data_IF_399342200943
#
_entry.id   IF_399342200943
#
_cell.length_a   1.000
_cell.length_b   1.000
_cell.length_c   1.000
_cell.angle_alpha   90.00
_cell.angle_beta   90.00
_cell.angle_gamma   90.00
#
_symmetry.space_group_name_H-M   'P 1'
#
loop_
_entity.id
_entity.type
_entity.pdbx_description
1 polymer ?
#
# COMPACT_ATOMS: atom_id res chain seq x y z
N UNK A 1 10.30 -0.42 6.56
CA UNK A 1 9.17 0.07 7.36
C UNK A 1 8.84 -0.26 8.17
N UNK A 2 9.34 0.36 9.58
CA UNK A 2 9.44 -0.08 10.75
C UNK A 2 8.54 1.15 11.30
N UNK A 3 7.40 -0.09 12.05
CA UNK A 3 6.31 0.53 12.70
C UNK A 3 6.77 1.66 13.94
N UNK A 4 6.39 2.83 13.76
CA UNK A 4 7.00 3.47 15.01
C UNK A 4 6.58 3.16 16.53
N UNK A 5 5.38 2.35 16.40
CA UNK A 5 5.11 1.81 17.39
C UNK A 5 4.39 0.04 17.32
N UNK A 6 4.27 -0.68 18.35
CA UNK A 6 4.03 -2.19 17.80
C UNK A 6 2.93 -2.08 17.67
N UNK A 7 2.43 -3.22 16.82
CA UNK A 7 0.83 -3.72 16.52
C UNK A 7 0.56 -4.12 17.97
N UNK A 8 -0.68 -3.09 18.99
CA UNK A 8 -0.88 -3.98 19.90
C UNK A 8 -1.82 -4.93 19.97
N UNK A 9 -2.44 -5.58 20.96
CA UNK A 9 -3.38 -6.40 20.66
C UNK A 9 -4.79 -6.08 20.61
N UNK A 10 -5.33 -6.96 19.09
CA UNK A 10 -6.42 -6.70 18.60
C UNK A 10 -7.69 -6.00 19.68
N UNK A 11 -7.95 -4.98 19.56
CA UNK A 11 -8.83 -4.31 20.54
C UNK A 11 -10.08 -4.49 19.53
N UNK A 12 -10.97 -5.60 20.53
CA UNK A 12 -12.65 -5.91 19.69
C UNK A 12 -12.95 -4.68 19.43
N UNK A 13 -12.82 -3.73 18.71
CA UNK A 13 -13.81 -2.45 18.53
C UNK A 13 -15.24 -2.72 17.82
N UNK A 14 -16.39 -2.82 18.60
CA UNK A 14 -17.88 -2.92 18.26
C UNK A 14 -18.02 -2.07 16.51
N UNK A 15 -18.68 -2.44 15.96
CA UNK A 15 -18.42 -1.77 14.90
C UNK A 15 -19.19 -0.42 14.83
N UNK A 16 -18.43 0.68 14.68
CA UNK A 16 -18.96 2.17 14.38
C UNK A 16 -19.95 2.89 14.75
N UNK A 17 -21.02 1.84 14.13
CA UNK A 17 -22.32 2.22 14.22
C UNK A 17 -23.39 1.87 15.34
N UNK A 18 -22.55 1.12 16.28
CA UNK A 18 -23.24 0.91 17.51
C UNK A 18 -23.05 1.95 18.65
N UNK A 19 -21.91 3.13 18.30
CA UNK A 19 -21.73 4.44 19.37
C UNK A 19 -22.32 5.03 19.29
N UNK A 20 -23.12 5.65 20.28
CA UNK A 20 -23.93 6.87 20.22
C UNK A 20 -23.16 7.98 20.53
N UNK A 21 -21.65 8.05 20.87
CA UNK A 21 -20.89 9.15 20.79
C UNK A 21 -19.58 9.04 20.38
N UNK A 22 -19.11 9.91 20.16
CA UNK A 22 -17.62 9.74 19.15
C UNK A 22 -17.10 11.31 19.66
N UNK A 23 -15.94 11.36 19.70
CA UNK A 23 -15.14 12.39 19.95
C UNK A 23 -13.43 12.80 19.25
N UNK A 24 -13.63 14.35 18.60
CA UNK A 24 -12.03 14.68 18.38
C UNK A 24 -11.18 15.37 19.44
N UNK A 25 -9.82 15.67 19.04
CA UNK A 25 -9.28 16.52 20.55
C UNK A 25 -10.18 17.41 21.37
N UNK A 26 -11.44 18.42 20.29
CA UNK A 26 -11.64 19.47 20.62
C UNK A 26 -13.17 19.42 20.64
N UNK A 27 -14.00 18.37 19.89
CA UNK A 27 -15.46 18.16 19.46
C UNK A 27 -15.65 17.03 19.86
N UNK A 28 -17.16 16.95 20.47
CA UNK A 28 -17.66 15.79 20.40
C UNK A 28 -19.17 15.73 19.72
N UNK A 29 -19.30 14.57 19.32
CA UNK A 29 -20.31 14.13 18.21
C UNK A 29 -21.52 13.10 18.79
N UNK A 30 -23.14 13.14 18.98
CA UNK A 30 -23.71 12.68 19.97
C UNK A 30 -24.15 12.24 18.71
N UNK A 31 -24.85 11.38 17.92
CA UNK A 31 -25.81 10.27 17.40
C UNK A 31 -27.10 10.41 17.99
N UNK A 32 -28.19 10.91 17.75
CA UNK A 32 -29.50 11.50 18.44
C UNK A 32 -30.21 10.22 18.89
N UNK A 33 -30.78 9.07 19.18
CA UNK A 33 -30.87 7.89 19.23
C UNK A 33 -32.60 7.71 19.96
N UNK A 34 -33.56 7.23 19.67
CA UNK A 34 -34.98 6.95 20.34
C UNK A 34 -35.04 5.57 20.56
N UNK A 35 -35.85 5.30 21.67
CA UNK A 35 -36.15 4.36 22.28
C UNK A 35 -37.30 3.74 21.16
N UNK A 36 -37.15 2.33 20.30
CA UNK A 36 -37.72 1.96 19.40
C UNK A 36 -38.77 0.74 20.61
N UNK A 37 -40.02 2.16 20.86
CA UNK A 37 -41.19 0.84 21.69
C UNK A 37 -42.35 0.45 20.89
N UNK A 38 -41.93 -0.22 19.46
CA UNK A 38 -42.78 -0.75 18.67
C UNK A 38 -41.76 -2.39 18.56
N UNK A 39 -40.53 -2.06 18.76
CA UNK A 39 -39.76 -3.65 18.95
C UNK A 39 -39.80 -4.70 20.40
N UNK A 40 -40.63 -5.61 20.05
CA UNK A 40 -40.88 -7.06 21.06
C UNK A 40 -40.12 -6.67 21.71
N UNK A 41 -40.68 -6.23 22.91
CA UNK A 41 -39.38 -6.73 24.58
C UNK A 41 -39.09 -7.82 24.46
N UNK A 42 -37.56 -8.80 24.19
CA UNK A 42 -37.38 -9.46 24.05
C UNK A 42 -37.47 -9.98 25.74
N UNK A 43 -38.19 -11.02 25.86
CA UNK A 43 -38.05 -11.83 26.64
C UNK A 43 -37.06 -12.90 26.97
N UNK A 44 -35.87 -12.34 27.71
CA UNK A 44 -35.32 -13.51 27.64
C UNK A 44 -35.65 -14.61 28.81
N UNK A 45 -35.10 -16.08 28.58
CA UNK A 45 -35.89 -17.31 29.15
C UNK A 45 -35.70 -17.29 30.64
N UNK A 46 -35.04 -15.92 31.47
CA UNK A 46 -34.90 -15.78 32.76
C UNK A 46 -35.93 -14.80 33.58
N UNK A 47 -37.24 -14.32 32.43
CA UNK A 47 -38.46 -13.53 32.95
C UNK A 47 -37.68 -11.83 33.21
N UNK A 48 -35.93 -11.72 32.44
CA UNK A 48 -35.59 -10.07 32.72
C UNK A 48 -35.87 -9.63 31.53
N UNK A 49 -36.50 -8.03 31.17
CA UNK A 49 -37.12 -7.55 30.37
C UNK A 49 -35.35 -7.40 29.67
N UNK A 50 -35.32 -7.09 28.27
CA UNK A 50 -34.31 -6.85 27.49
C UNK A 50 -34.40 -5.49 28.00
N UNK A 51 -33.21 -4.71 27.32
CA UNK A 51 -33.29 -2.94 27.11
C UNK A 51 -33.66 -2.78 25.53
N UNK A 52 -35.06 -2.14 25.87
CA UNK A 52 -35.51 -1.38 24.76
C UNK A 52 -34.33 -1.16 23.61
N UNK A 53 -34.36 -1.76 22.50
CA UNK A 53 -33.31 -1.38 21.78
C UNK A 53 -33.75 0.49 21.10
N UNK A 54 -32.37 0.96 20.02
CA UNK A 54 -32.59 2.61 20.53
C UNK A 54 -32.34 2.34 18.86
N UNK A 55 -33.01 3.17 18.06
CA UNK A 55 -33.31 3.64 16.68
C UNK A 55 -32.15 4.81 15.98
N UNK A 56 -30.90 5.12 15.78
CA UNK A 56 -30.82 5.93 14.91
C UNK A 56 -31.62 7.15 14.19
N UNK A 57 -31.81 8.19 14.86
CA UNK A 57 -32.81 9.09 14.05
C UNK A 57 -31.99 9.97 12.77
N UNK A 58 -30.49 9.53 13.02
CA UNK A 58 -29.67 9.73 11.75
C UNK A 58 -29.65 11.19 12.03
N UNK A 59 -29.89 11.96 13.03
CA UNK A 59 -29.33 13.50 13.18
C UNK A 59 -28.08 13.13 14.32
N UNK A 60 -27.10 14.17 13.64
CA UNK A 60 -25.89 14.05 14.71
C UNK A 60 -25.65 15.33 15.21
N UNK A 61 -25.46 15.49 16.58
CA UNK A 61 -24.91 17.05 17.13
C UNK A 61 -23.24 17.18 17.23
N UNK A 62 -23.02 18.35 16.93
CA UNK A 62 -21.85 18.69 17.49
C UNK A 62 -21.71 19.32 18.65
N UNK A 63 -20.99 18.93 19.52
CA UNK A 63 -20.71 20.14 20.54
C UNK A 63 -19.40 20.83 20.71
N UNK A 64 -19.16 21.32 21.01
CA UNK A 64 -17.42 22.15 21.66
C UNK A 64 -17.22 21.72 22.58
N UNK A 65 -16.06 21.51 22.70
CA UNK A 65 -15.20 21.69 24.51
C UNK A 65 -15.22 23.41 24.85
N UNK A 66 -15.70 22.40 26.42
CA UNK A 66 -15.74 24.34 27.03
C UNK A 66 -14.33 24.73 27.33
N UNK A 67 -14.10 26.02 26.91
CA UNK A 67 -12.62 26.67 27.36
C UNK A 67 -11.49 26.71 28.76
N UNK A 68 -12.44 26.57 29.03
CA UNK A 68 -12.19 26.29 31.09
C UNK A 68 -12.80 25.33 31.79
N UNK A 69 -13.47 24.63 31.03
CA UNK A 69 -13.83 23.02 32.16
C UNK A 69 -14.34 21.76 31.10
N UNK A 70 -14.17 20.71 31.62
CA UNK A 70 -14.23 19.49 31.37
C UNK A 70 -15.67 18.50 30.65
N UNK A 71 -16.13 19.79 30.17
CA UNK A 71 -17.58 19.48 29.79
C UNK A 71 -17.78 20.46 28.25
N UNK A 72 -19.02 19.72 27.52
CA UNK A 72 -18.89 19.94 25.89
C UNK A 72 -20.28 20.46 25.92
N UNK A 73 -20.64 21.70 25.05
CA UNK A 73 -22.12 22.42 24.90
C UNK A 73 -22.74 22.15 23.43
N UNK A 74 -23.17 22.07 23.11
CA UNK A 74 -24.22 21.81 21.95
C UNK A 74 -24.09 23.10 21.10
N UNK A 75 -23.77 22.70 19.89
CA UNK A 75 -23.28 23.82 18.87
C UNK A 75 -24.01 23.96 17.75
N UNK A 76 -24.21 22.95 17.00
CA UNK A 76 -24.93 22.94 15.98
C UNK A 76 -25.25 21.36 15.53
N UNK A 77 -25.94 20.91 14.22
CA UNK A 77 -26.11 19.63 13.82
C UNK A 77 -24.91 19.71 12.29
N UNK A 78 -24.44 18.18 12.23
CA UNK A 78 -23.59 17.97 11.58
C UNK A 78 -24.43 16.93 9.98
N UNK A 79 -23.91 16.74 9.22
CA UNK A 79 -24.05 15.98 8.31
C UNK A 79 -23.63 14.37 8.22
N UNK A 80 -22.16 14.25 8.80
CA UNK A 80 -21.08 13.45 9.36
C UNK A 80 -20.30 13.39 10.34
N UNK A 81 -19.69 12.34 10.93
CA UNK A 81 -19.05 12.51 12.12
C UNK A 81 -17.69 12.20 11.32
N UNK A 82 -16.68 13.33 11.89
CA UNK A 82 -15.31 13.51 10.89
C UNK A 82 -14.55 11.99 11.25
N UNK A 83 -14.12 11.50 10.12
CA UNK A 83 -13.52 10.81 9.90
C UNK A 83 -12.24 10.38 11.10
N UNK A 84 -11.80 11.48 11.54
CA UNK A 84 -10.91 11.02 12.58
C UNK A 84 -11.24 10.79 14.13
N UNK A 85 -12.71 11.35 14.29
CA UNK A 85 -13.15 11.53 15.23
C UNK A 85 -13.61 9.54 16.24
N UNK A 86 -13.30 9.37 17.08
CA UNK A 86 -13.20 8.24 17.92
C UNK A 86 -14.58 7.72 18.49
N UNK A 87 -14.51 6.62 18.93
CA UNK A 87 -15.96 6.12 19.70
C UNK A 87 -15.55 6.35 21.28
N UNK A 88 -16.37 7.18 21.96
CA UNK A 88 -16.01 7.42 23.31
C UNK A 88 -17.53 6.92 23.91
N UNK A 89 -17.79 7.02 25.47
CA UNK A 89 -18.67 6.76 26.32
C UNK A 89 -18.57 8.47 27.02
N UNK A 90 -19.62 9.11 27.03
CA UNK A 90 -20.34 10.10 28.09
C UNK A 90 -21.24 10.02 28.35
N UNK A 91 -21.56 11.03 29.30
CA UNK A 91 -23.33 11.53 29.98
C UNK A 91 -23.25 12.77 29.76
N UNK A 92 -24.63 13.16 29.96
CA UNK A 92 -25.07 14.05 30.00
C UNK A 92 -25.72 14.65 32.05
N UNK A 93 -25.26 16.12 31.90
CA UNK A 93 -25.81 16.02 33.22
C UNK A 93 -25.87 18.09 33.20
N UNK A 94 -26.88 18.60 33.44
CA UNK A 94 -27.65 19.92 33.41
C UNK A 94 -27.69 20.72 32.05
N UNK A 95 -27.69 20.11 31.24
CA UNK A 95 -27.39 20.51 29.76
C UNK A 95 -25.79 20.18 28.66
N UNK A 96 -25.02 19.62 29.93
CA UNK A 96 -23.72 19.74 29.35
C UNK A 96 -23.27 18.07 29.18
N UNK A 97 -21.99 17.77 28.19
CA UNK A 97 -21.93 16.41 27.99
C UNK A 97 -20.65 16.47 28.63
N UNK A 98 -20.69 15.46 28.87
CA UNK A 98 -18.78 14.85 29.71
C UNK A 98 -18.46 13.60 29.07
N UNK A 99 -17.30 13.47 28.79
CA UNK A 99 -16.65 12.12 28.07
C UNK A 99 -15.77 11.28 29.38
N UNK A 100 -16.16 10.42 29.79
CA UNK A 100 -16.03 9.34 30.50
C UNK A 100 -14.43 9.37 30.62
N UNK A 101 -13.93 9.39 29.10
CA UNK A 101 -12.28 9.08 29.41
C UNK A 101 -11.82 10.01 28.78
N UNK A 102 -10.47 10.59 29.02
CA UNK A 102 -9.70 11.24 28.54
C UNK A 102 -9.39 11.04 27.08
N UNK A 103 -9.30 12.22 26.05
CA UNK A 103 -9.05 11.85 24.85
C UNK A 103 -7.56 11.76 24.42
N UNK A 104 -7.12 10.30 23.84
CA UNK A 104 -5.65 10.13 24.36
C UNK A 104 -4.92 9.85 22.67
N UNK A 105 -6.25 9.89 21.73
CA UNK A 105 -5.48 9.77 20.42
C UNK A 105 -4.96 11.34 20.15
N UNK A 106 -3.57 11.00 20.06
CA UNK A 106 -2.71 12.32 19.23
C UNK A 106 -3.25 12.63 17.69
N UNK A 107 -3.72 13.89 17.59
CA UNK A 107 -3.91 14.09 16.46
C UNK A 107 -2.37 13.78 15.62
N UNK A 108 -2.90 13.22 14.78
CA UNK A 108 -1.25 13.17 13.80
C UNK A 108 -0.97 14.69 12.87
N UNK A 109 -0.58 14.82 13.29
CA UNK A 109 0.04 16.90 12.90
C UNK A 109 0.70 16.12 11.59
N UNK A 110 -0.34 16.24 10.56
CA UNK A 110 0.21 15.96 9.01
C UNK A 110 0.61 17.62 8.40
N UNK A 111 1.71 17.75 7.61
CA UNK A 111 2.44 18.62 6.88
C UNK A 111 1.32 18.77 5.76
N UNK A 112 0.43 20.09 5.64
CA UNK A 112 -0.15 20.11 4.77
C UNK A 112 0.32 19.56 3.23
N UNK A 113 -0.26 18.96 2.45
CA UNK A 113 -0.08 18.36 1.08
C UNK A 113 0.74 19.27 0.43
N UNK A 114 1.69 19.42 -0.23
CA UNK A 114 2.30 20.08 -1.14
C UNK A 114 1.34 20.02 -2.55
N UNK A 115 1.02 21.64 -2.60
CA UNK A 115 -0.12 21.54 -3.75
C UNK A 115 0.52 22.04 -5.03
N UNK A 116 -0.01 20.90 -5.96
CA UNK A 116 0.27 21.09 -7.06
C UNK A 116 -0.91 21.44 -8.45
N UNK A 117 -0.94 22.61 -8.19
CA UNK A 117 -2.34 23.42 -8.71
C UNK A 117 -2.09 23.32 -10.53
N UNK A 118 -2.59 22.91 -10.96
CA UNK A 118 -3.02 23.20 -12.41
C UNK A 118 -2.34 24.69 -13.14
N UNK A 119 -1.59 24.12 -14.06
CA UNK A 119 -1.55 25.16 -15.28
C UNK A 119 -2.40 25.77 -16.28
N UNK A 120 -3.39 27.21 -16.14
CA UNK A 120 -4.11 26.61 -17.28
C UNK A 120 -3.38 27.80 -18.24
N UNK A 121 -3.88 27.74 -19.33
CA UNK A 121 -3.85 29.06 -20.70
C UNK A 121 -5.02 28.84 -21.01
N UNK A 122 -5.57 30.33 -21.32
CA UNK A 122 -6.53 30.63 -21.75
C UNK A 122 -7.98 29.18 -21.38
N UNK A 123 -8.72 29.33 -20.33
CA UNK A 123 -9.64 28.44 -19.81
C UNK A 123 -11.06 28.75 -20.60
N UNK A 124 -11.32 29.99 -21.32
CA UNK A 124 -12.09 30.58 -22.12
C UNK A 124 -12.32 29.48 -23.53
N UNK A 125 -11.40 29.42 -23.94
CA UNK A 125 -11.45 28.89 -25.48
C UNK A 125 -11.58 27.24 -25.14
N UNK A 126 -11.10 26.57 -23.99
CA UNK A 126 -11.45 25.46 -23.57
C UNK A 126 -13.62 25.43 -23.03
N UNK A 127 -13.74 26.47 -22.51
CA UNK A 127 -14.83 26.24 -22.04
C UNK A 127 -16.16 26.72 -23.44
N UNK A 128 -15.58 27.57 -24.21
CA UNK A 128 -16.02 27.69 -25.62
C UNK A 128 -15.73 26.57 -27.00
N UNK A 129 -15.01 25.49 -26.27
CA UNK A 129 -14.39 24.37 -27.46
C UNK A 129 -15.68 23.41 -27.62
N UNK A 130 -16.32 22.98 -28.55
CA UNK A 130 -17.43 22.31 -28.97
C UNK A 130 -16.86 20.58 -28.32
N UNK A 131 -15.81 20.49 -27.62
CA UNK A 131 -15.32 19.12 -27.68
C UNK A 131 -14.20 18.82 -26.78
N UNK A 132 -13.79 18.40 -26.00
CA UNK A 132 -12.01 18.68 -25.09
C UNK A 132 -11.27 17.49 -25.17
N UNK A 133 -10.15 17.23 -25.46
CA UNK A 133 -9.61 16.17 -26.12
C UNK A 133 -9.03 15.98 -24.38
N UNK A 134 -8.66 15.30 -23.64
CA UNK A 134 -7.95 14.71 -22.49
C UNK A 134 -7.30 13.73 -22.54
N UNK A 135 -5.54 13.97 -22.17
CA UNK A 135 -4.80 12.65 -22.00
C UNK A 135 -4.34 12.84 -20.82
N UNK A 136 -4.46 11.65 -20.45
CA UNK A 136 -3.40 11.24 -18.78
C UNK A 136 -2.33 10.30 -18.87
N UNK A 137 -1.35 9.92 -18.51
CA UNK A 137 -0.05 9.41 -18.53
C UNK A 137 0.20 8.92 -16.89
N UNK A 138 0.54 7.92 -16.44
CA UNK A 138 1.37 7.74 -15.25
C UNK A 138 2.77 7.05 -15.41
N UNK A 139 4.01 7.62 -14.23
CA UNK A 139 5.29 7.06 -14.56
C UNK A 139 5.61 6.37 -13.46
N UNK A 140 6.93 5.38 -13.54
CA UNK A 140 6.45 4.21 -12.12
C UNK A 140 8.16 3.72 -12.24
N UNK A 141 8.69 3.95 -11.43
CA UNK A 141 10.22 3.80 -11.30
C UNK A 141 10.30 2.43 -10.63
N UNK A 142 10.56 1.54 -11.06
CA UNK A 142 10.38 0.11 -10.63
C UNK A 142 11.66 -0.80 -9.43
N UNK A 143 12.71 0.19 -9.40
CA UNK A 143 13.68 0.68 -8.58
C UNK A 143 13.22 1.18 -7.58
N UNK A 144 12.76 2.24 -6.95
CA UNK A 144 12.71 3.14 -5.78
C UNK A 144 11.12 2.94 -5.31
N UNK A 145 10.44 2.50 -6.62
CA UNK A 145 8.60 2.73 -6.21
C UNK A 145 8.12 4.19 -6.27
N UNK A 146 8.96 5.41 -6.44
CA UNK A 146 9.12 6.23 -6.99
C UNK A 146 8.00 6.45 -7.86
N UNK A 147 6.47 7.29 -8.21
CA UNK A 147 5.69 7.62 -9.01
C UNK A 147 5.15 8.86 -9.07
N UNK A 148 4.49 9.33 -10.79
CA UNK A 148 3.98 10.61 -10.47
C UNK A 148 3.07 9.97 -11.74
N UNK A 149 2.18 11.32 -11.92
CA UNK A 149 1.37 11.40 -13.41
C UNK A 149 1.25 12.89 -13.51
N UNK A 150 0.58 12.69 -14.88
CA UNK A 150 0.34 13.65 -15.47
C UNK A 150 -0.75 14.32 -16.50
N UNK A 151 -1.33 15.15 -16.69
CA UNK A 151 -2.75 15.05 -17.51
C UNK A 151 -2.59 16.54 -18.34
N UNK A 152 -3.85 16.47 -19.15
CA UNK A 152 -3.86 17.83 -20.09
C UNK A 152 -5.31 17.71 -20.34
N UNK A 153 -5.74 18.71 -20.62
CA UNK A 153 -6.76 18.76 -21.28
C UNK A 153 -7.13 20.09 -22.37
N UNK A 154 -7.40 19.87 -24.03
CA UNK A 154 -7.43 20.92 -24.53
C UNK A 154 -8.22 20.95 -25.59
N UNK A 155 -8.76 22.12 -26.52
CA UNK A 155 -9.71 22.05 -27.36
C UNK A 155 -9.11 21.43 -28.46
N UNK A 156 -9.96 21.43 -29.41
CA UNK A 156 -9.69 20.93 -30.54
C UNK A 156 -8.21 21.42 -31.91
N UNK A 157 -8.53 22.75 -31.70
CA UNK A 157 -7.66 24.13 -31.96
C UNK A 157 -6.45 23.99 -31.17
N UNK A 158 -6.21 23.39 -30.12
CA UNK A 158 -5.27 23.91 -29.35
C UNK A 158 -4.82 25.26 -28.90
N UNK A 159 -5.80 25.86 -28.76
CA UNK A 159 -5.13 27.75 -28.40
C UNK A 159 -5.33 27.62 -26.60
N UNK A 160 -6.21 26.85 -25.93
CA UNK A 160 -6.17 26.74 -25.08
C UNK A 160 -5.69 25.60 -24.52
N UNK A 161 -5.47 25.33 -22.80
CA UNK A 161 -5.30 23.93 -22.10
C UNK A 161 -4.90 24.09 -20.91
N UNK A 162 -5.21 22.96 -20.18
CA UNK A 162 -5.33 22.94 -18.51
C UNK A 162 -3.91 21.42 -18.56
N UNK A 163 -2.97 22.00 -18.12
CA UNK A 163 -1.96 20.89 -17.53
C UNK A 163 -1.66 20.57 -16.48
N UNK A 164 -1.88 19.37 -15.55
CA UNK A 164 -1.30 19.42 -14.16
C UNK A 164 -0.24 18.03 -13.74
N UNK A 165 0.90 17.94 -13.20
CA UNK A 165 1.59 16.85 -12.83
C UNK A 165 1.60 16.69 -11.45
N UNK A 166 1.61 15.79 -10.87
CA UNK A 166 1.72 15.27 -9.44
C UNK A 166 2.42 14.30 -9.27
N UNK A 167 2.95 14.14 -7.76
CA UNK A 167 3.63 12.97 -7.46
C UNK A 167 2.98 11.96 -6.61
N UNK A 168 2.89 10.72 -7.01
CA UNK A 168 2.00 9.60 -6.37
C UNK A 168 2.54 9.48 -5.05
N UNK A 169 2.12 9.06 -3.52
CA UNK A 169 2.70 8.41 -2.63
C UNK A 169 1.53 7.15 -2.14
N UNK A 170 1.88 6.37 -2.32
CA UNK A 170 2.12 5.20 -1.83
C UNK A 170 2.69 4.38 -0.88
N UNK A 171 3.09 3.43 -0.43
CA UNK A 171 3.92 1.94 -0.09
C UNK A 171 4.77 2.09 -1.67
N UNK A 172 6.10 2.51 -1.64
CA UNK A 172 6.93 2.33 -2.78
C UNK A 172 7.22 0.93 -3.33
N UNK A 173 6.99 -0.02 -2.40
CA UNK A 173 7.45 -1.56 -2.93
C UNK A 173 6.18 -1.96 -3.40
N UNK A 174 4.86 -1.66 -3.30
CA UNK A 174 3.57 -1.72 -4.32
C UNK A 174 3.29 -0.96 -4.96
N UNK A 175 3.60 -0.44 -5.80
CA UNK A 175 3.64 1.06 -6.79
C UNK A 175 3.69 0.14 -7.49
N UNK A 176 2.66 0.22 -8.78
CA UNK A 176 2.42 0.13 -10.28
C UNK A 176 2.13 0.57 -11.18
N UNK A 177 2.34 0.51 -11.90
CA UNK A 177 1.93 1.44 -13.39
C UNK A 177 0.40 1.81 -13.69
N UNK A 178 -0.60 0.64 -13.39
CA UNK A 178 -1.66 0.69 -13.05
C UNK A 178 -1.89 1.97 -11.81
N UNK A 179 -1.61 1.73 -11.01
CA UNK A 179 -1.98 2.58 -10.36
C UNK A 179 -1.49 4.21 -10.25
N UNK A 180 -0.43 4.38 -11.06
CA UNK A 180 0.23 5.90 -11.55
C UNK A 180 -0.79 6.06 -12.84
N UNK A 181 -1.43 5.57 -13.55
CA UNK A 181 -2.00 6.04 -14.68
C UNK A 181 -3.63 6.24 -14.05
N UNK A 182 -4.07 5.40 -13.36
CA UNK A 182 -5.75 5.64 -12.54
C UNK A 182 -5.29 6.70 -11.51
N UNK A 183 -4.57 7.69 -10.92
CA UNK A 183 -4.46 8.40 -10.49
C UNK A 183 -4.50 9.51 -11.00
N UNK A 184 -3.75 9.45 -12.24
CA UNK A 184 -3.62 10.58 -13.08
C UNK A 184 -4.93 10.62 -13.97
N UNK A 185 -5.81 9.50 -13.90
CA UNK A 185 -7.22 9.24 -15.00
C UNK A 185 -8.36 10.38 -12.99
N UNK A 186 -8.41 9.58 -12.53
CA UNK A 186 -9.16 9.95 -10.99
C UNK A 186 -8.73 11.63 -10.98
N UNK A 187 -7.19 12.24 -10.64
CA UNK A 187 -7.16 13.56 -10.43
C UNK A 187 -7.52 14.54 -11.91
N UNK A 188 -7.76 13.86 -13.14
CA UNK A 188 -8.18 14.80 -13.94
C UNK A 188 -9.96 14.72 -14.30
N UNK A 189 -10.25 13.88 -13.80
CA UNK A 189 -11.99 13.92 -13.57
C UNK A 189 -12.62 14.33 -12.72
N UNK A 190 -11.63 14.15 -11.05
CA UNK A 190 -12.03 15.13 -9.92
C UNK A 190 -11.81 16.80 -10.43
N UNK A 191 -10.62 17.32 -11.03
CA UNK A 191 -10.80 18.25 -11.20
C UNK A 191 -12.07 19.06 -12.58
N UNK A 192 -12.37 18.31 -13.29
CA UNK A 192 -13.64 18.37 -14.19
C UNK A 192 -14.67 18.37 -13.54
N UNK A 193 -14.67 17.93 -12.66
CA UNK A 193 -16.26 17.83 -11.90
C UNK A 193 -16.36 18.89 -10.93
N UNK A 194 -15.01 19.30 -10.28
CA UNK A 194 -15.10 20.07 -8.91
C UNK A 194 -15.01 21.54 -10.37
N UNK A 195 -14.36 21.82 -11.15
CA UNK A 195 -14.72 23.21 -12.47
C UNK A 195 -15.99 22.94 -13.34
N UNK A 196 -17.02 22.28 -12.91
CA UNK A 196 -17.94 22.27 -13.79
C UNK A 196 -18.19 22.16 -14.97
N UNK A 197 -17.27 21.20 -15.92
CA UNK A 197 -17.10 20.61 -17.30
C UNK A 197 -18.06 19.48 -17.48
N UNK A 198 -19.00 18.87 -16.73
CA UNK A 198 -19.58 17.91 -16.71
C UNK A 198 -20.19 17.71 -17.41
N UNK A 199 -21.24 18.99 -18.21
CA UNK A 199 -22.00 19.40 -19.17
C UNK A 199 -21.54 18.56 -20.59
N UNK A 200 -20.34 18.76 -20.96
CA UNK A 200 -19.12 18.76 -22.12
C UNK A 200 -18.96 17.53 -22.91
N UNK A 201 -18.84 17.52 -23.90
CA UNK A 201 -18.51 16.37 -24.58
C UNK A 201 -17.11 16.30 -24.71
N UNK A 202 -16.31 15.51 -24.27
CA UNK A 202 -15.00 14.96 -23.50
C UNK A 202 -14.80 13.44 -24.06
N UNK A 203 -13.32 13.46 -24.57
CA UNK A 203 -12.59 12.06 -24.89
C UNK A 203 -11.75 12.56 -24.12
N UNK A 204 -11.70 11.28 -23.01
CA UNK A 204 -10.49 10.95 -22.02
C UNK A 204 -9.45 9.97 -22.29
N UNK A 205 -8.35 10.02 -22.88
CA UNK A 205 -7.55 9.12 -23.29
C UNK A 205 -6.05 8.51 -21.88
N UNK A 206 -5.97 7.30 -21.94
CA UNK A 206 -4.64 6.66 -20.95
C UNK A 206 -4.52 5.44 -21.99
N UNK A 207 -3.18 5.52 -21.56
CA UNK A 207 -2.12 4.45 -22.49
C UNK A 207 -2.21 3.17 -21.84
N UNK A 208 -3.30 3.12 -20.26
CA UNK A 208 -3.68 1.69 -19.60
C UNK A 208 -4.69 1.46 -20.23
N UNK A 209 -5.03 0.47 -20.67
CA UNK A 209 -6.01 -0.50 -21.11
C UNK A 209 -6.59 -1.40 -20.04
N UNK A 210 -6.34 -1.38 -19.01
CA UNK A 210 -6.61 -1.91 -18.15
C UNK A 210 -7.41 -0.72 -17.04
N UNK A 211 -6.97 0.72 -16.90
CA UNK A 211 -7.56 1.42 -16.49
C UNK A 211 -9.16 1.53 -17.21
N UNK A 212 -8.87 1.55 -18.36
CA UNK A 212 -9.96 2.05 -19.10
C UNK A 212 -10.77 0.42 -18.81
N UNK A 213 -10.70 -0.74 -18.69
CA UNK A 213 -11.71 -1.31 -18.77
C UNK A 213 -12.34 -1.35 -17.23
N UNK A 214 -11.11 -1.03 -15.89
CA UNK A 214 -11.57 -1.17 -14.97
C UNK A 214 -13.01 -0.03 -14.66
N UNK A 215 -12.69 1.51 -15.57
CA UNK A 215 -13.61 2.07 -15.33
C UNK A 215 -14.60 2.02 -15.87
N UNK A 216 -14.99 1.77 -17.29
CA UNK A 216 -15.74 1.10 -17.84
C UNK A 216 -16.97 0.27 -18.13
N UNK A 217 -16.65 -0.65 -16.86
CA UNK A 217 -17.77 -1.65 -16.55
C UNK A 217 -18.55 -1.23 -15.33
N UNK A 218 -20.34 -0.66 -15.78
CA UNK A 218 -20.36 -0.23 -14.52
C UNK A 218 -21.12 -1.76 -13.77
N UNK A 219 -21.03 -2.48 -13.33
CA UNK A 219 -22.10 -3.45 -13.13
C UNK A 219 -21.18 -4.55 -12.19
N UNK A 220 -20.11 -3.93 -11.84
CA UNK A 220 -19.08 -5.08 -10.46
C UNK A 220 -19.22 -4.11 -9.02
N UNK A 221 -20.23 -4.25 -8.30
CA UNK A 221 -20.09 -4.05 -7.00
C UNK A 221 -18.44 -4.33 -6.29
N UNK A 222 -18.02 -3.17 -6.69
CA UNK A 222 -16.13 -3.20 -6.09
C UNK A 222 -16.16 -3.31 -4.11
N UNK A 223 -15.66 -4.57 -4.46
CA UNK A 223 -15.18 -4.74 -2.53
C UNK A 223 -13.98 -3.54 -3.02
N UNK A 224 -14.22 -2.77 -2.12
CA UNK A 224 -13.18 -1.67 -1.84
C UNK A 224 -11.65 -2.24 -1.48
N UNK A 225 -12.00 -2.56 -0.29
CA UNK A 225 -10.83 -3.42 0.39
C UNK A 225 -10.54 -4.28 -0.65
N UNK A 226 -11.47 -5.50 -0.52
CA UNK A 226 -11.14 -6.72 -1.10
C UNK A 226 -10.60 -7.28 -2.91
N UNK A 227 -10.02 -5.70 -2.96
CA UNK A 227 -9.34 -5.24 -4.46
C UNK A 227 -8.14 -4.31 -4.47
N UNK A 228 -7.34 -4.97 -5.32
CA UNK A 228 -6.50 -3.69 -5.26
C UNK A 228 -6.70 -2.45 -6.11
N UNK A 229 -6.41 -1.42 -5.67
CA UNK A 229 -7.19 0.35 -5.86
C UNK A 229 -8.58 0.29 -6.14
N UNK A 230 -9.08 -0.88 -5.21
CA UNK A 230 -10.66 -0.89 -5.17
C UNK A 230 -11.58 0.56 -4.86
N UNK A 231 -11.15 1.33 -4.02
CA UNK A 231 -11.13 2.28 -3.35
C UNK A 231 -10.99 3.27 -4.34
N UNK A 232 -10.17 3.82 -4.71
CA UNK A 232 -9.92 4.43 -6.39
C UNK A 232 -10.75 4.50 -7.35
N UNK A 233 -10.59 3.16 -7.77
CA UNK A 233 -11.40 2.44 -8.95
C UNK A 233 -12.93 3.09 -8.54
N UNK A 234 -13.66 3.01 -7.33
CA UNK A 234 -14.53 3.30 -6.77
C UNK A 234 -15.06 5.05 -6.89
N UNK A 235 -14.01 5.76 -6.46
CA UNK A 235 -14.60 7.08 -6.33
C UNK A 235 -14.31 7.54 -7.64
N UNK A 236 -13.60 7.33 -8.20
CA UNK A 236 -13.34 7.85 -9.78
C UNK A 236 -15.22 7.14 -10.43
N UNK A 237 -15.35 6.12 -10.52
CA UNK A 237 -16.64 5.46 -11.08
C UNK A 237 -17.68 6.39 -10.92
N UNK A 238 -17.55 6.88 -9.16
CA UNK A 238 -18.55 7.39 -8.63
C UNK A 238 -18.88 9.08 -9.36
N UNK A 239 -17.25 9.48 -9.73
CA UNK A 239 -17.44 11.25 -10.30
C UNK A 239 -17.86 10.80 -11.58
N UNK A 240 -17.50 9.70 -12.27
CA UNK A 240 -17.92 9.27 -13.87
C UNK A 240 -19.41 9.57 -14.37
N UNK A 241 -20.35 9.40 -12.89
CA UNK A 241 -21.55 9.17 -13.15
C UNK A 241 -22.34 10.66 -13.06
N UNK A 242 -21.50 11.96 -13.13
CA UNK A 242 -21.87 12.93 -13.33
C UNK A 242 -21.56 13.63 -14.46
N UNK A 243 -20.94 12.80 -15.22
CA UNK A 243 -20.73 13.55 -16.97
C UNK A 243 -22.02 13.19 -18.05
N UNK A 244 -22.33 13.66 -18.49
CA UNK A 244 -23.35 13.41 -19.89
C UNK A 244 -22.82 13.14 -20.92
N UNK A 245 -21.25 13.30 -21.50
CA UNK A 245 -20.84 13.25 -22.76
C UNK A 245 -19.01 12.74 -22.56
N UNK A 246 -18.76 12.09 -21.74
CA UNK A 246 -17.36 11.60 -21.70
C UNK A 246 -17.65 10.46 -22.01
N UNK A 247 -16.69 10.10 -22.82
CA UNK A 247 -15.77 8.75 -22.98
C UNK A 247 -14.35 8.82 -23.06
N UNK A 248 -14.10 7.15 -22.57
CA UNK A 248 -13.31 6.28 -22.36
C UNK A 248 -12.44 5.84 -23.25
N UNK A 249 -10.88 6.21 -23.99
CA UNK A 249 -10.41 5.70 -24.94
C UNK A 249 -8.50 5.35 -24.53
N UNK A 250 -8.73 4.31 -24.60
CA UNK A 250 -7.03 3.45 -24.68
C UNK A 250 -6.40 3.83 -25.93
N UNK A 251 -4.97 4.53 -25.63
CA UNK A 251 -4.04 4.84 -26.92
C UNK A 251 -3.25 3.82 -26.66
N UNK A 252 -2.12 3.21 -27.56
CA UNK A 252 -0.90 3.00 -27.86
C UNK A 252 0.19 3.80 -26.60
N UNK A 253 0.66 3.27 -26.04
CA UNK A 253 2.25 4.23 -25.20
C UNK A 253 3.29 4.03 -25.92
N UNK A 254 4.47 4.85 -26.06
CA UNK A 254 5.56 4.57 -26.70
C UNK A 254 5.48 4.44 -28.50
N UNK A 255 4.73 5.38 -29.16
CA UNK A 255 4.52 5.31 -30.37
C UNK A 255 5.56 6.16 -31.13
N UNK A 256 6.38 7.03 -30.20
CA UNK A 256 7.43 7.87 -30.74
C UNK A 256 8.90 6.99 -31.05
N UNK A 257 8.59 5.77 -30.20
CA UNK A 257 9.80 4.97 -30.58
C UNK A 257 9.87 4.18 -32.32
N UNK A 258 8.52 4.71 -33.12
CA UNK A 258 8.87 4.24 -34.07
C UNK A 258 8.59 5.26 -35.75
N UNK A 259 7.35 6.44 -35.00
CA UNK A 259 6.89 7.44 -35.40
C UNK A 259 7.79 8.85 -35.02
N UNK A 260 7.87 9.27 -35.55
CA UNK A 260 8.29 10.99 -35.45
C UNK A 260 7.20 11.55 -34.56
N UNK A 261 7.69 12.95 -33.67
CA UNK A 261 6.67 13.36 -32.90
C UNK A 261 5.46 13.84 -33.64
N UNK A 262 5.77 14.88 -34.50
CA UNK A 262 4.92 15.50 -36.00
C UNK A 262 4.16 14.42 -36.63
N UNK A 263 4.62 13.08 -36.98
CA UNK A 263 3.52 12.22 -37.78
C UNK A 263 2.83 11.76 -36.56
N UNK A 264 2.67 11.98 -35.22
CA UNK A 264 1.61 10.86 -34.65
C UNK A 264 0.37 11.77 -34.32
N UNK A 265 -1.05 11.13 -34.06
CA UNK A 265 -1.98 11.79 -33.62
C UNK A 265 -1.91 12.76 -32.81
N UNK A 266 -3.11 14.20 -32.56
CA UNK A 266 -2.97 14.58 -31.91
C UNK A 266 -3.08 13.90 -30.15
N UNK A 267 -3.83 12.94 -30.24
CA UNK A 267 -3.81 12.75 -28.77
C UNK A 267 -2.64 12.01 -28.14
N UNK A 268 -1.97 10.99 -29.29
CA UNK A 268 -0.43 10.54 -29.09
C UNK A 268 0.65 11.65 -28.86
N UNK A 269 0.45 12.29 -29.44
CA UNK A 269 1.93 13.74 -29.35
C UNK A 269 1.55 14.26 -27.66
N UNK A 270 0.22 14.41 -27.15
CA UNK A 270 -0.25 14.83 -25.83
C UNK A 270 -0.03 13.40 -25.04
N UNK A 271 0.06 12.49 -25.34
CA UNK A 271 0.60 11.28 -24.47
C UNK A 271 2.37 11.14 -24.03
N UNK A 272 3.23 11.74 -25.07
CA UNK A 272 3.97 11.81 -24.92
C UNK A 272 4.38 12.93 -24.23
N UNK A 273 3.90 14.19 -24.45
CA UNK A 273 4.01 15.44 -23.38
C UNK A 273 3.76 15.09 -21.96
N UNK A 274 2.27 14.26 -21.84
CA UNK A 274 2.11 13.61 -20.60
C UNK A 274 3.09 12.68 -19.61
N UNK A 275 3.91 11.38 -20.49
CA UNK A 275 4.64 10.56 -20.07
C UNK A 275 5.90 11.20 -19.75
N UNK A 276 6.39 12.25 -19.91
CA UNK A 276 7.58 13.71 -20.33
C UNK A 276 7.48 14.00 -18.67
N UNK A 277 6.22 14.69 -19.03
CA UNK A 277 5.87 15.42 -17.57
C UNK A 277 5.76 14.51 -16.36
N UNK A 278 5.49 13.41 -16.82
CA UNK A 278 5.28 12.46 -15.32
C UNK A 278 6.64 11.82 -14.96
N UNK A 279 7.47 11.29 -15.97
CA UNK A 279 8.93 11.46 -15.41
C UNK A 279 9.78 12.17 -14.79
N UNK A 280 9.79 13.61 -15.68
CA UNK A 280 9.89 14.78 -14.67
C UNK A 280 9.85 14.82 -13.34
N UNK A 281 8.39 14.91 -13.13
CA UNK A 281 7.92 14.66 -12.19
C UNK A 281 8.48 14.00 -10.75
N UNK A 282 8.14 12.86 -11.30
CA UNK A 282 8.58 11.63 -10.75
C UNK A 282 10.18 12.15 -10.04
N UNK A 283 10.73 12.37 -10.69
CA UNK A 283 12.41 12.41 -10.59
C UNK A 283 12.83 13.71 -9.79
N UNK A 284 11.77 14.74 -9.81
CA UNK A 284 12.30 15.90 -9.12
C UNK A 284 11.52 15.69 -7.49
N UNK A 285 10.32 14.84 -7.36
CA UNK A 285 9.75 15.08 -6.09
C UNK A 285 10.14 14.29 -5.02
N UNK A 286 10.18 14.77 -3.77
CA UNK A 286 10.52 14.29 -2.57
C UNK A 286 9.16 14.52 -1.94
N UNK A 287 8.61 12.81 -1.61
CA UNK A 287 7.09 13.04 -0.40
C UNK A 287 7.29 12.72 0.64
N UNK A 288 6.82 13.57 1.21
CA UNK A 288 6.83 13.51 3.04
C UNK A 288 5.42 13.37 3.39
N UNK A 289 4.90 13.34 4.57
CA UNK A 289 3.89 13.22 5.05
C UNK A 289 2.47 12.38 4.75
N UNK A 290 1.82 11.71 5.51
CA UNK A 290 0.35 10.51 5.33
C UNK A 290 -0.18 11.24 3.60
N UNK A 291 -0.38 10.62 2.96
CA UNK A 291 -1.90 10.92 2.19
C UNK A 291 -3.12 11.35 2.80
N UNK A 292 -3.95 12.25 1.62
CA UNK A 292 -5.43 12.12 2.55
C UNK A 292 -6.23 10.99 1.69
N UNK A 293 -6.83 10.70 2.19
CA UNK A 293 -7.77 9.51 2.05
C UNK A 293 -8.81 10.26 0.81
N UNK A 294 -8.91 9.09 -0.14
CA UNK A 294 -9.85 9.70 -1.48
C UNK A 294 -11.49 10.04 -1.34
N UNK A 295 -11.81 11.44 -0.95
CA UNK A 295 -13.68 11.87 -0.62
C UNK A 295 -14.10 10.47 -1.25
N UNK A 296 -15.13 9.90 -0.39
CA UNK A 296 -16.36 8.63 -0.73
C UNK A 296 -15.94 7.65 -0.52
N UNK A 297 -14.31 6.88 -0.21
CA UNK A 297 -13.81 5.93 0.48
C UNK A 297 -14.37 5.66 1.70
N UNK A 298 -14.89 4.44 2.30
CA UNK A 298 -15.39 4.12 3.70
C UNK A 298 -14.69 4.04 4.66
N UNK A 299 -13.24 3.70 3.98
CA UNK A 299 -12.54 3.17 5.12
C UNK A 299 -11.30 2.97 4.39
N UNK A 300 -9.43 3.27 4.67
CA UNK A 300 -8.60 3.20 4.31
C UNK A 300 -7.61 2.79 5.47
N UNK A 301 -6.61 1.59 4.63
CA UNK A 301 -5.46 1.14 5.91
C UNK A 301 -4.38 2.20 5.47
N UNK A 302 -3.76 2.84 6.19
CA UNK A 302 -2.50 2.82 6.41
C UNK A 302 -1.41 2.40 7.17
N UNK A 303 -0.34 1.63 6.79
CA UNK A 303 1.33 1.52 7.93
C UNK A 303 1.68 2.72 7.40
N UNK A 304 2.28 2.79 9.02
CA UNK A 304 2.83 4.57 9.30
C UNK A 304 2.25 5.52 7.98
N UNK A 305 2.54 6.52 7.19
CA UNK A 305 2.63 7.10 6.46
C UNK A 305 1.54 6.54 5.11
N UNK A 306 2.31 5.36 4.56
CA UNK A 306 1.91 4.73 3.66
C UNK A 306 0.58 3.99 3.99
N UNK A 307 0.17 4.90 2.26
CA UNK A 307 -1.21 4.24 1.66
C UNK A 307 -1.17 2.60 2.09
N UNK A 308 -2.12 1.85 2.29
CA UNK A 308 -2.11 0.47 1.78
C UNK A 308 -3.51 0.22 0.63
N UNK A 309 -3.45 -0.12 -0.79
CA UNK A 309 -4.38 0.11 -1.56
C UNK A 309 -4.36 -1.08 -2.50
N UNK A 310 -3.41 -2.26 -1.83
CA UNK A 310 -2.99 -3.61 -2.40
C UNK A 310 -2.20 -4.09 -1.74
N UNK A 311 -2.66 -5.63 -1.89
CA UNK A 311 -2.00 -6.61 -1.19
C UNK A 311 -1.69 -6.57 0.49
N UNK A 312 -3.16 -6.32 0.90
CA UNK A 312 -2.90 -5.86 2.09
C UNK A 312 -2.92 -7.13 3.33
N UNK A 313 -3.14 -8.01 3.04
CA UNK A 313 -2.33 -9.24 4.04
C UNK A 313 -1.13 -9.05 3.81
N UNK A 314 -0.23 -9.39 2.82
CA UNK A 314 1.12 -9.36 2.65
C UNK A 314 1.59 -8.04 3.61
N UNK A 315 0.88 -7.15 3.22
CA UNK A 315 1.63 -5.46 3.80
C UNK A 315 1.36 -5.64 5.85
N UNK A 316 0.23 -6.23 6.05
CA UNK A 316 0.28 -6.00 7.60
C UNK A 316 1.02 -7.04 8.08
N UNK A 317 1.36 -8.41 7.19
CA UNK A 317 2.02 -9.46 7.82
C UNK A 317 3.30 -8.73 8.14
N UNK A 318 3.77 -8.05 6.86
CA UNK A 318 4.68 -7.87 6.98
C UNK A 318 5.46 -6.89 7.83
N UNK A 319 4.46 -5.67 7.69
CA UNK A 319 4.52 -4.76 9.14
C UNK A 319 4.75 -5.20 10.77
N UNK A 320 4.12 -6.29 10.37
CA UNK A 320 3.84 -7.16 12.27
C UNK A 320 5.29 -7.62 12.21
N UNK A 321 5.34 -8.57 11.29
CA UNK A 321 6.39 -10.02 11.43
C UNK A 321 8.24 -9.27 11.45
N UNK A 322 8.15 -8.40 9.89
CA UNK A 322 9.31 -8.41 9.69
C UNK A 322 10.26 -7.33 10.64
N UNK A 323 10.14 -6.43 11.87
CA UNK A 323 10.76 -5.90 12.62
C UNK A 323 11.67 -6.52 13.71
N UNK A 324 10.43 -7.84 14.13
CA UNK A 324 11.17 -8.90 15.15
C UNK A 324 11.96 -9.76 14.09
N UNK A 325 11.85 -10.05 13.14
CA UNK A 325 12.84 -10.81 12.34
C UNK A 325 13.74 -10.00 12.47
N UNK A 326 13.93 -9.44 11.49
CA UNK A 326 15.20 -8.15 11.34
C UNK A 326 16.16 -8.18 12.85
N UNK A 327 15.32 -7.70 14.06
CA UNK A 327 16.06 -8.17 14.99
C UNK A 327 16.31 -9.29 15.52
N UNK A 328 15.85 -10.35 15.24
CA UNK A 328 16.54 -11.51 15.57
C UNK A 328 18.29 -12.05 14.53
N UNK A 329 17.63 -11.66 13.62
CA UNK A 329 19.04 -11.50 12.15
C UNK A 329 20.29 -10.51 12.94
N UNK A 330 19.71 -9.59 13.20
CA UNK A 330 20.45 -8.57 13.74
C UNK A 330 21.46 -9.14 15.12
N UNK A 331 20.69 -10.17 15.89
CA UNK A 331 21.07 -10.51 17.67
C UNK A 331 21.71 -12.05 17.45
N UNK A 332 21.34 -12.52 16.11
CA UNK A 332 22.23 -14.15 15.84
C UNK A 332 23.21 -13.95 15.05
N UNK A 333 23.33 -12.89 14.01
CA UNK A 333 24.67 -12.75 13.12
C UNK A 333 25.57 -11.64 13.63
N UNK A 334 25.24 -10.92 14.42
CA UNK A 334 25.63 -9.69 15.19
C UNK A 334 26.23 -8.59 13.62
N UNK A 335 25.05 -8.41 12.83
CA UNK A 335 25.09 -7.61 11.95
C UNK A 335 24.79 -6.40 11.92
N UNK A 336 24.91 -4.93 11.69
CA UNK A 336 24.57 -3.95 11.76
C UNK A 336 23.29 -3.65 10.85
N UNK A 337 22.47 -2.61 10.93
CA UNK A 337 21.48 -2.26 9.76
C UNK A 337 22.14 -2.35 8.79
N UNK A 338 22.99 -1.91 8.45
CA UNK A 338 23.55 -1.39 6.75
C UNK A 338 23.92 -2.94 6.25
N UNK A 339 24.30 -4.17 6.94
CA UNK A 339 24.43 -5.64 6.39
C UNK A 339 23.19 -5.95 6.16
N UNK A 340 22.43 -5.78 7.34
CA UNK A 340 21.03 -6.41 7.17
C UNK A 340 20.15 -6.33 5.89
N UNK A 341 19.94 -4.25 5.46
CA UNK A 341 19.79 -3.78 4.14
C UNK A 341 20.47 -3.84 3.48
N UNK A 342 21.55 -4.38 3.25
CA UNK A 342 22.23 -4.61 2.13
C UNK A 342 22.10 -5.83 1.33
N UNK A 343 21.37 -6.74 2.24
CA UNK A 343 21.20 -8.23 1.61
C UNK A 343 19.62 -7.98 0.49
N UNK A 344 19.63 -7.99 -0.78
CA UNK A 344 18.16 -8.60 -1.62
C UNK A 344 17.31 -9.20 -1.20
N UNK A 345 16.51 -9.09 -0.08
CA UNK A 345 15.67 -10.20 0.57
C UNK A 345 14.43 -9.94 -0.67
N UNK A 346 14.14 -8.73 -1.32
CA UNK A 346 13.28 -8.99 -2.38
C UNK A 346 13.78 -10.47 -3.33
N UNK A 347 15.19 -10.39 -3.80
CA UNK A 347 15.23 -11.11 -4.83
C UNK A 347 14.84 -12.98 -4.35
N UNK A 348 15.57 -12.74 -3.07
CA UNK A 348 15.55 -14.28 -1.73
C UNK A 348 14.50 -14.57 -1.95
N UNK A 349 13.04 -13.58 -1.62
CA UNK A 349 11.87 -14.18 -1.85
C UNK A 349 11.09 -14.49 -2.86
N UNK A 350 11.74 -13.84 -4.29
CA UNK A 350 10.94 -14.20 -5.32
C UNK A 350 11.83 -15.58 -5.52
N UNK A 351 13.08 -16.05 -5.58
CA UNK A 351 13.61 -17.16 -5.80
C UNK A 351 13.10 -18.39 -5.33
N UNK A 352 12.08 -18.04 -3.85
CA UNK A 352 12.26 -19.37 -2.68
C UNK A 352 10.97 -18.90 -2.86
N UNK A 353 9.85 -18.30 -3.33
CA UNK A 353 8.44 -18.54 -4.22
C UNK A 353 8.57 -19.05 -5.39
N UNK A 354 9.62 -19.34 -6.07
CA UNK A 354 9.54 -20.86 -6.93
C UNK A 354 9.98 -21.80 -6.50
N UNK A 355 9.92 -22.20 -5.57
CA UNK A 355 10.71 -23.51 -5.13
C UNK A 355 9.46 -23.98 -4.36
N UNK A 356 9.14 -25.46 -4.10
CA UNK A 356 8.96 -26.14 -3.53
C UNK A 356 8.62 -25.71 -1.72
N UNK A 357 7.15 -25.76 -1.55
CA UNK A 357 7.58 -25.94 0.58
C UNK A 357 8.40 -26.27 0.92
N UNK A 358 8.75 -27.64 0.76
CA UNK A 358 9.95 -28.25 1.40
C UNK A 358 11.18 -27.75 0.99
N UNK A 359 11.21 -27.66 -0.17
CA UNK A 359 12.63 -26.70 -0.22
C UNK A 359 13.14 -25.15 0.04
N UNK A 360 12.17 -24.90 0.13
CA UNK A 360 11.36 -23.37 0.44
C UNK A 360 12.01 -22.86 2.07
N UNK A 361 11.61 -24.17 2.72
CA UNK A 361 11.79 -24.55 4.31
C UNK A 361 13.17 -24.59 4.65
N UNK A 362 13.31 -25.68 3.55
CA UNK A 362 14.93 -26.38 3.82
C UNK A 362 16.00 -25.00 3.61
N UNK A 363 15.95 -24.46 2.62
CA UNK A 363 17.26 -23.00 2.14
C UNK A 363 16.68 -21.98 3.43
N UNK A 364 15.39 -21.73 4.47
CA UNK A 364 15.41 -20.82 5.40
C UNK A 364 16.28 -21.26 6.34
N UNK A 365 15.87 -22.50 6.54
CA UNK A 365 16.19 -22.90 7.61
C UNK A 365 18.33 -23.35 7.28
N UNK A 366 18.76 -23.54 6.13
CA UNK A 366 20.20 -23.14 5.87
C UNK A 366 20.30 -21.44 6.37
N UNK A 367 20.01 -20.76 5.56
CA UNK A 367 20.27 -19.52 5.75
C UNK A 367 20.12 -18.99 7.02
N UNK A 368 19.24 -19.53 8.17
CA UNK A 368 19.57 -18.78 9.27
C UNK A 368 20.60 -20.10 10.23
N UNK A 369 20.77 -20.76 9.54
CA UNK A 369 21.56 -21.73 10.91
C UNK A 369 20.94 -22.78 11.45
N UNK A 370 19.56 -23.10 11.34
CA UNK A 370 18.82 -24.49 11.52
C UNK A 370 18.33 -25.48 10.74
N UNK A 371 19.30 -26.00 9.85
CA UNK A 371 19.46 -27.10 9.35
C UNK A 371 19.18 -28.16 10.86
N UNK A 372 18.93 -29.18 10.49
CA UNK A 372 18.51 -30.33 11.20
C UNK A 372 19.82 -31.00 11.57
N UNK A 373 20.49 -30.37 12.80
CA UNK A 373 21.93 -30.64 12.73
C UNK A 373 22.41 -31.47 14.17
N UNK A 374 23.04 -31.74 14.63
CA UNK A 374 23.74 -32.05 16.26
C UNK A 374 23.67 -31.24 16.28
N UNK A 375 23.96 -30.07 16.62
CA UNK A 375 23.69 -28.66 17.44
C UNK A 375 22.07 -28.53 17.59
N UNK A 376 20.97 -28.54 16.59
CA UNK A 376 19.69 -28.82 17.15
C UNK A 376 19.05 -29.90 18.09
N UNK A 377 20.00 -31.08 17.49
CA UNK A 377 19.68 -31.79 18.39
C UNK A 377 20.17 -32.33 19.89
N UNK A 378 21.01 -31.57 20.28
CA UNK A 378 21.48 -31.07 21.42
C UNK A 378 20.44 -30.49 22.42
N UNK A 379 19.37 -29.45 21.75
CA UNK A 379 18.36 -28.92 21.76
C UNK A 379 17.11 -29.14 22.48
N UNK A 380 16.71 -30.64 21.96
CA UNK A 380 15.87 -31.61 22.34
C UNK A 380 16.39 -32.82 23.03
N UNK A 381 17.31 -32.37 24.03
CA UNK A 381 18.16 -33.66 24.48
C UNK A 381 18.62 -34.93 24.03
N UNK A 382 19.28 -34.21 22.68
CA UNK A 382 19.59 -35.78 22.27
C UNK A 382 21.10 -35.39 21.89
N UNK A 383 21.62 -36.28 21.27
CA UNK A 383 23.40 -36.71 21.18
C UNK A 383 23.56 -35.78 19.65
N UNK A 384 24.43 -34.86 19.78
CA UNK A 384 24.50 -33.70 19.01
C UNK A 384 25.96 -34.23 18.06
N UNK A 385 26.89 -35.41 18.10
CA UNK A 385 27.68 -35.21 18.30
C UNK A 385 28.08 -36.03 16.40
N UNK A 386 29.05 -35.46 15.94
CA UNK A 386 28.40 -35.70 14.25
C UNK A 386 28.59 -36.89 13.97
N UNK A 387 27.73 -37.62 13.07
CA UNK A 387 27.21 -38.85 12.96
C UNK A 387 28.43 -39.82 12.29
N UNK A 388 29.53 -38.94 11.36
CA UNK A 388 30.30 -39.49 10.37
C UNK A 388 31.47 -40.30 11.60
N UNK A 389 31.72 -39.73 12.63
CA UNK A 389 32.97 -39.67 13.57
C UNK A 389 32.71 -39.31 14.91
N UNK A 390 31.86 -38.91 15.41
CA UNK A 390 31.77 -38.76 16.58
C UNK A 390 32.51 -38.29 17.83
N UNK A 391 33.08 -36.79 17.36
CA UNK A 391 33.98 -36.18 18.68
C UNK A 391 33.53 -34.99 18.30
N UNK A 392 32.81 -34.39 17.55
CA UNK A 392 32.96 -33.11 17.50
C UNK A 392 31.50 -32.43 17.50
N UNK A 393 30.58 -31.63 17.86
CA UNK A 393 29.40 -31.32 17.57
C UNK A 393 29.37 -31.06 16.27
N UNK A 394 28.14 -31.57 15.72
CA UNK A 394 27.83 -31.16 14.51
C UNK A 394 27.11 -30.31 14.30
N UNK A 395 27.60 -29.30 14.11
CA UNK A 395 27.06 -27.46 13.61
C UNK A 395 26.71 -28.15 11.99
N UNK A 396 26.29 -26.61 11.47
CA UNK A 396 26.20 -26.41 9.66
C UNK A 396 27.19 -26.37 9.34
N UNK A 397 28.45 -25.29 9.54
CA UNK A 397 29.49 -25.32 8.90
C UNK A 397 30.35 -26.69 8.73
N UNK A 398 30.53 -27.23 10.35
CA UNK A 398 30.68 -28.12 10.32
C UNK A 398 30.49 -28.94 9.21
N UNK A 399 29.12 -29.81 8.74
CA UNK A 399 28.55 -30.27 7.89
C UNK A 399 29.11 -30.39 6.78
N UNK A 400 29.75 -29.02 6.01
CA UNK A 400 30.27 -28.65 4.96
C UNK A 400 32.07 -28.58 5.14
N UNK A 401 32.12 -28.79 6.42
CA UNK A 401 34.09 -29.31 6.86
C UNK A 401 34.20 -30.35 7.24
N UNK A 402 33.20 -31.33 7.65
CA UNK A 402 33.18 -32.85 7.91
C UNK A 402 34.65 -33.52 6.99
N UNK A 403 35.61 -34.45 7.70
CA UNK A 403 36.95 -34.93 6.51
C UNK A 403 36.34 -36.46 6.04
N UNK A 404 34.99 -36.75 6.73
CA UNK A 404 34.47 -38.04 5.81
C UNK A 404 34.21 -37.85 4.42
N UNK A 405 35.17 -39.14 3.88
CA UNK A 405 35.15 -39.00 2.64
C UNK A 405 34.07 -38.95 1.75
N UNK A 406 32.86 -39.34 2.01
CA UNK A 406 31.43 -39.69 1.32
C UNK A 406 31.01 -38.36 1.56
N UNK A 407 31.30 -37.56 2.72
CA UNK A 407 30.85 -35.97 2.66
C UNK A 407 31.66 -34.88 2.04
N UNK A 408 32.83 -35.44 1.75
CA UNK A 408 33.95 -34.60 0.86
C UNK A 408 33.33 -34.40 -0.94
N UNK A 409 33.05 -36.02 -0.63
CA UNK A 409 32.74 -36.22 -2.48
C UNK A 409 31.57 -35.82 -2.76
N UNK A 410 30.23 -36.11 -2.00
CA UNK A 410 29.31 -35.55 -1.77
C UNK A 410 29.12 -33.69 -2.29
N UNK A 411 29.91 -33.16 -1.33
CA UNK A 411 30.27 -31.38 -1.85
C UNK A 411 31.25 -31.13 -2.56
N UNK A 412 32.27 -31.79 -3.24
CA UNK A 412 32.29 -31.73 -4.22
C UNK A 412 32.01 -31.76 -5.50
N UNK A 413 30.60 -33.16 -5.03
CA UNK A 413 29.96 -33.41 -6.56
C UNK A 413 28.70 -32.03 -6.71
N UNK A 414 28.13 -31.23 -5.48
CA UNK A 414 27.14 -30.81 -5.28
C UNK A 414 28.08 -29.41 -6.07
N UNK A 415 29.16 -29.04 -5.56
CA UNK A 415 29.74 -27.30 -5.79
C UNK A 415 29.80 -27.47 -7.30
N UNK A 416 30.37 -28.95 -7.98
CA UNK A 416 30.01 -28.61 -9.36
C UNK A 416 28.88 -28.85 -10.56
N UNK A 417 28.01 -29.49 -9.38
CA UNK A 417 26.47 -29.49 -10.48
C UNK A 417 25.89 -27.92 -10.40
N UNK A 418 26.43 -27.34 -9.46
CA UNK A 418 26.23 -25.94 -9.14
C UNK A 418 26.68 -24.83 -10.05
N UNK A 419 27.91 -25.18 -9.98
CA UNK A 419 29.00 -24.57 -11.36
C UNK A 419 28.13 -24.75 -12.69
N UNK A 420 28.01 -25.45 -13.07
CA UNK A 420 27.20 -26.04 -14.51
C UNK A 420 25.57 -25.28 -14.71
N UNK A 421 25.32 -25.22 -13.62
CA UNK A 421 24.05 -24.61 -13.29
C UNK A 421 23.75 -23.44 -13.17
N UNK A 422 25.01 -22.51 -12.77
CA UNK A 422 24.94 -21.21 -12.79
C UNK A 422 25.71 -20.76 -13.91
N UNK A 423 26.37 -21.51 -15.00
CA UNK A 423 27.12 -21.40 -16.30
C UNK A 423 26.07 -21.50 -17.03
N UNK A 424 25.00 -22.48 -17.12
CA UNK A 424 23.70 -22.74 -18.37
C UNK A 424 22.31 -21.52 -17.66
N UNK A 425 22.34 -20.89 -16.30
CA UNK A 425 21.86 -20.17 -16.48
C UNK A 425 21.97 -18.61 -17.27
N UNK A 426 23.12 -18.43 -17.36
CA UNK A 426 23.64 -17.28 -18.45
C UNK A 426 24.22 -16.44 -17.94
N UNK A 427 24.77 -17.33 -16.23
CA UNK A 427 25.46 -15.90 -15.31
C UNK A 427 27.01 -15.25 -15.71
N UNK A 428 27.40 -14.35 -15.30
CA UNK A 428 28.48 -13.87 -15.69
C UNK A 428 29.83 -14.70 -15.15
N UNK A 429 30.53 -15.21 -15.99
CA UNK A 429 31.62 -15.86 -15.53
C UNK A 429 31.98 -15.23 -14.08
N UNK A 430 32.51 -13.99 -14.02
CA UNK A 430 33.17 -13.34 -12.88
C UNK A 430 32.52 -13.24 -11.82
N UNK A 431 31.48 -13.77 -12.06
CA UNK A 431 30.62 -13.54 -10.85
C UNK A 431 30.11 -14.80 -9.91
N UNK A 432 29.80 -15.71 -11.14
CA UNK A 432 29.50 -17.54 -10.07
C UNK A 432 31.16 -17.97 -9.95
N UNK A 433 32.35 -17.49 -10.99
CA UNK A 433 33.24 -18.01 -10.31
C UNK A 433 34.10 -17.75 -9.33
N UNK A 434 33.69 -15.89 -8.69
CA UNK A 434 33.79 -15.96 -7.37
C UNK A 434 33.02 -16.25 -6.30
N UNK A 435 31.58 -16.63 -6.80
CA UNK A 435 31.19 -16.86 -5.61
C UNK A 435 31.46 -18.70 -5.09
N UNK A 436 31.67 -19.68 -6.22
CA UNK A 436 32.25 -20.45 -6.03
C UNK A 436 33.57 -20.57 -5.28
N UNK A 437 34.10 -19.91 -5.53
CA UNK A 437 35.07 -19.75 -4.96
C UNK A 437 35.83 -19.31 -3.47
N UNK A 438 34.84 -18.74 -3.33
CA UNK A 438 34.23 -18.68 -2.10
C UNK A 438 33.54 -19.33 -1.05
N UNK A 439 32.73 -20.33 -1.85
CA UNK A 439 32.20 -21.54 -1.17
C UNK A 439 33.61 -22.84 -0.95
N UNK A 440 34.35 -22.55 -1.94
CA UNK A 440 35.47 -23.86 -1.61
C UNK A 440 36.25 -23.07 -0.57
N UNK A 441 36.47 -21.79 -0.22
CA UNK A 441 37.42 -21.63 0.66
C UNK A 441 37.06 -21.40 2.16
N UNK A 442 35.25 -21.46 1.94
CA UNK A 442 34.55 -21.30 3.20
C UNK A 442 34.46 -22.89 3.67
N UNK A 443 34.42 -23.71 2.59
CA UNK A 443 34.27 -25.26 3.09
C UNK A 443 35.69 -26.22 3.37
N UNK A 444 36.51 -25.71 2.81
CA UNK A 444 37.83 -25.88 2.76
C UNK A 444 37.97 -27.20 2.07
N UNK A 445 37.75 -27.01 0.99
CA UNK A 445 37.47 -27.81 -0.54
C UNK A 445 38.76 -27.42 -1.44
N UNK A 446 39.62 -27.91 -1.67
CA UNK A 446 40.55 -27.44 -2.87
C UNK A 446 39.70 -27.59 -4.34
N UNK A 447 40.22 -26.27 -4.70
CA UNK A 447 40.05 -26.31 -6.43
C UNK A 447 40.49 -27.34 -6.99
N UNK A 448 39.97 -27.98 -7.65
CA UNK A 448 40.72 -28.55 -9.06
C UNK A 448 41.18 -27.28 -10.28
N UNK A 449 42.21 -27.59 -10.53
CA UNK A 449 43.08 -26.36 -11.29
C UNK A 449 42.16 -25.93 -12.63
#
# INVERSE_FOLDING_TARGET
>A
MILSTPMQDWLQVDRHVKHTMYRTSWKMYLRETVDDLEANLVLNPDGIVGAIEQLDTGIIWQHSEHPTANYFLREKTVLFIPPQAQPVTGYFQEERLYAVIAYTVQPIAHDPPTQHPAVIDDEAALRNAPRLTVVSDGSMDPISGRAAFAWVITGPDRIGYVKRSKPIRTNPRYMSSFRSELEGVHDVISYLTTNHYTGQHIDLWCNNKWCIDALSNPHNAIDELGRAEGALIKATRTLLREFTGITLHHIYGHQDDTLTYDDLTIESQLNVDCDTAAKEQMRKSTLSGRTEAEPGTGAMLYLGDDMVTSHMAEQIQYAGQAPPMFQYIRDRFEWTDQQCTAINWKGIGVAKKRLTRPQSHRTTQMMYGWLNVGHQKIKIEQDGLCPCYGKEEETQIHLYRCTNSTMRESLAFGIKEMEKTLYKSGMAAQVYLGFIDQICKTTRLPRAP
#
